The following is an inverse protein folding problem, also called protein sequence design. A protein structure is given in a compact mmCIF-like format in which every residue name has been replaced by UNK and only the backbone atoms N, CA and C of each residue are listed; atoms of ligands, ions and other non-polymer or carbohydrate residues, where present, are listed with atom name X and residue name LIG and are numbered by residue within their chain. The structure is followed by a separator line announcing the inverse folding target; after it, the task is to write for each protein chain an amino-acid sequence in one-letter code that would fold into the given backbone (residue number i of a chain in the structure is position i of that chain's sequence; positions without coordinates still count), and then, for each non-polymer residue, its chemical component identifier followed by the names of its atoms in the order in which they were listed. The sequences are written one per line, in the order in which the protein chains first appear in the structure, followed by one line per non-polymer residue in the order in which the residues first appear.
data_IF_174253180586
#
_entry.id   IF_174253180586
#
_cell.length_a   1.000
_cell.length_b   1.000
_cell.length_c   1.000
_cell.angle_alpha   90.00
_cell.angle_beta   90.00
_cell.angle_gamma   90.00
#
_symmetry.space_group_name_H-M   'P 1'
#
loop_
_entity.id
_entity.type
_entity.pdbx_description
1 polymer ?
#
# COMPACT_ATOMS: atom_id res chain seq x y z
N UNK A 1 -15.56 19.07 -8.96
CA UNK A 1 -15.99 17.88 -8.20
C UNK A 1 -15.88 16.79 -9.23
N UNK A 2 -15.07 15.45 -8.61
CA UNK A 2 -15.09 13.89 -9.06
C UNK A 2 -15.78 13.69 -8.89
N UNK A 3 -16.36 12.38 -9.99
CA UNK A 3 -17.88 11.66 -10.18
C UNK A 3 -17.63 10.96 -9.02
N UNK A 4 -16.77 10.41 -8.51
CA UNK A 4 -16.00 9.73 -7.00
C UNK A 4 -16.45 10.19 -5.56
N UNK A 5 -16.24 11.74 -5.44
CA UNK A 5 -16.84 12.75 -4.40
C UNK A 5 -18.23 12.90 -4.67
N UNK A 6 -18.66 13.20 -5.96
CA UNK A 6 -20.18 13.63 -6.41
C UNK A 6 -20.90 12.29 -5.64
N UNK A 7 -20.82 10.90 -6.23
CA UNK A 7 -21.26 9.94 -5.46
C UNK A 7 -21.26 9.27 -4.10
N UNK A 8 -19.44 9.60 -3.32
CA UNK A 8 -20.60 9.42 -1.96
C UNK A 8 -20.79 10.47 -1.54
N UNK A 9 -20.74 11.57 -1.71
CA UNK A 9 -21.60 12.88 -0.90
C UNK A 9 -23.37 12.34 -1.17
N UNK A 10 -23.25 11.93 -2.10
CA UNK A 10 -25.06 11.48 -2.45
C UNK A 10 -25.32 10.21 -2.36
N UNK A 11 -24.56 8.83 -1.24
CA UNK A 11 -24.59 7.97 -1.04
C UNK A 11 -24.96 6.82 -2.37
N UNK A 12 -24.30 6.92 -3.89
CA UNK A 12 -24.20 6.78 -4.49
C UNK A 12 -23.14 5.98 -5.28
N UNK A 13 -22.92 4.87 -5.77
CA UNK A 13 -21.53 4.18 -6.55
C UNK A 13 -21.43 5.10 -7.56
N UNK A 14 -20.12 5.01 -8.33
CA UNK A 14 -19.66 6.27 -9.02
C UNK A 14 -20.06 5.48 -10.62
N UNK A 15 -20.60 4.33 -11.16
CA UNK A 15 -21.61 3.12 -11.76
C UNK A 15 -22.79 4.37 -11.92
N UNK A 16 -23.35 4.50 -11.04
CA UNK A 16 -24.75 4.99 -10.91
C UNK A 16 -25.06 6.71 -11.36
N UNK A 17 -23.69 7.22 -11.00
CA UNK A 17 -23.35 8.75 -11.37
C UNK A 17 -22.85 8.27 -13.09
N UNK A 18 -22.12 7.93 -13.38
CA UNK A 18 -21.45 7.42 -14.46
C UNK A 18 -22.65 7.56 -15.65
N UNK A 19 -23.63 5.89 -15.20
CA UNK A 19 -24.59 6.08 -16.04
C UNK A 19 -25.92 7.00 -16.25
N UNK A 20 -26.00 7.98 -14.86
CA UNK A 20 -26.87 8.87 -15.11
C UNK A 20 -26.94 10.25 -16.15
N UNK A 21 -25.15 10.52 -15.93
CA UNK A 21 -24.51 11.41 -16.81
C UNK A 21 -24.68 10.95 -18.48
N UNK A 22 -24.44 9.71 -18.77
CA UNK A 22 -24.87 9.22 -20.17
C UNK A 22 -25.93 9.35 -20.34
N UNK A 23 -27.11 8.98 -20.14
CA UNK A 23 -28.63 9.01 -19.74
C UNK A 23 -29.05 10.51 -20.41
N UNK A 24 -27.98 11.66 -19.72
CA UNK A 24 -28.32 12.66 -20.05
C UNK A 24 -27.24 13.69 -21.20
N UNK A 25 -26.55 12.61 -21.88
CA UNK A 25 -25.82 13.10 -22.79
C UNK A 25 -24.33 13.87 -22.42
N UNK A 26 -24.32 13.88 -21.31
CA UNK A 26 -22.53 14.27 -20.67
C UNK A 26 -21.64 12.88 -21.11
N UNK A 27 -20.72 13.67 -21.40
CA UNK A 27 -19.68 12.42 -21.89
C UNK A 27 -18.47 12.51 -20.55
N UNK A 28 -18.27 10.96 -19.53
CA UNK A 28 -17.96 10.75 -18.07
C UNK A 28 -17.30 9.59 -18.25
N UNK A 29 -15.56 9.59 -18.53
CA UNK A 29 -15.07 8.18 -18.97
C UNK A 29 -14.39 7.55 -17.73
N UNK A 30 -14.78 8.29 -16.51
CA UNK A 30 -14.34 7.24 -15.34
C UNK A 30 -14.89 7.65 -13.77
N UNK A 31 -14.93 7.21 -13.14
CA UNK A 31 -14.98 8.03 -11.43
C UNK A 31 -14.11 9.07 -10.98
N UNK A 32 -12.60 9.27 -11.76
CA UNK A 32 -12.07 10.15 -11.37
C UNK A 32 -12.39 11.45 -12.48
N UNK A 33 -13.12 11.20 -13.44
CA UNK A 33 -13.55 12.37 -14.21
C UNK A 33 -14.62 13.40 -13.34
N UNK A 34 -13.63 14.86 -14.22
CA UNK A 34 -14.30 16.24 -13.58
C UNK A 34 -15.49 16.00 -14.14
N UNK A 35 -16.37 16.42 -13.05
CA UNK A 35 -17.73 16.44 -13.09
C UNK A 35 -17.85 18.49 -13.74
N UNK A 36 -18.23 18.47 -15.21
CA UNK A 36 -18.60 20.15 -15.44
C UNK A 36 -19.69 20.60 -14.64
N UNK A 37 -19.66 22.19 -14.56
CA UNK A 37 -20.84 22.49 -13.44
C UNK A 37 -22.31 22.58 -14.02
N UNK A 38 -22.53 22.32 -15.45
CA UNK A 38 -23.48 21.80 -15.85
C UNK A 38 -24.16 20.23 -15.57
N UNK A 39 -23.36 19.62 -15.69
CA UNK A 39 -23.34 17.88 -14.95
C UNK A 39 -23.83 18.18 -13.58
N UNK A 40 -22.90 18.76 -12.34
CA UNK A 40 -23.68 19.33 -11.38
C UNK A 40 -24.61 20.01 -11.09
N UNK A 41 -25.24 20.84 -11.90
CA UNK A 41 -26.66 21.31 -11.58
C UNK A 41 -27.57 19.79 -11.51
N UNK A 42 -27.67 19.26 -12.85
CA UNK A 42 -28.23 18.21 -13.13
C UNK A 42 -28.53 16.74 -12.12
N UNK A 43 -26.94 16.58 -11.62
CA UNK A 43 -27.10 15.41 -10.93
C UNK A 43 -27.56 16.12 -9.18
N UNK A 44 -27.25 17.18 -8.69
CA UNK A 44 -27.67 17.66 -7.61
C UNK A 44 -29.03 17.94 -7.63
N UNK A 45 -29.91 18.29 -8.69
CA UNK A 45 -31.28 17.85 -8.74
C UNK A 45 -32.05 16.83 -8.90
N UNK A 46 -31.61 15.79 -9.04
CA UNK A 46 -31.69 14.60 -9.17
C UNK A 46 -31.11 13.99 -8.21
N UNK A 47 -30.26 14.00 -7.22
CA UNK A 47 -29.89 13.36 -5.80
C UNK A 47 -29.79 14.10 -4.63
N UNK A 48 -30.08 15.33 -4.81
CA UNK A 48 -29.78 16.66 -4.08
C UNK A 48 -31.06 16.40 -2.73
N UNK A 49 -32.27 15.79 -3.13
CA UNK A 49 -33.35 16.00 -1.90
C UNK A 49 -33.21 14.63 -1.10
N UNK A 50 -31.82 15.07 -0.36
CA UNK A 50 -31.63 14.16 1.04
C UNK A 50 -30.96 14.40 1.99
N UNK A 51 -31.22 15.59 2.63
CA UNK A 51 -30.91 16.50 3.80
C UNK A 51 -29.86 17.76 3.76
N UNK A 52 -30.80 18.86 4.47
CA UNK A 52 -29.95 20.64 4.43
C UNK A 52 -29.36 20.23 5.50
N UNK A 53 -28.07 20.84 5.25
CA UNK A 53 -27.43 21.83 5.62
C UNK A 53 -27.29 22.66 6.59
N UNK A 54 -26.53 23.07 7.90
CA UNK A 54 -26.31 24.03 8.66
C UNK A 54 -24.60 24.30 8.81
N UNK A 55 -24.62 25.98 8.43
CA UNK A 55 -23.27 26.76 8.79
C UNK A 55 -23.10 27.33 10.10
N UNK A 56 -21.75 27.01 10.13
CA UNK A 56 -21.07 28.40 11.18
C UNK A 56 -21.52 29.27 12.23
N UNK A 57 -20.43 29.53 13.22
CA UNK A 57 -20.02 31.01 13.86
C UNK A 57 -19.20 30.60 14.94
N UNK A 58 -17.59 31.19 14.82
CA UNK A 58 -16.91 31.33 16.23
C UNK A 58 -17.11 32.16 17.10
N UNK A 59 -16.93 32.36 18.40
CA UNK A 59 -15.49 32.79 18.84
C UNK A 59 -15.06 32.89 20.28
N UNK A 60 -14.11 33.24 20.64
CA UNK A 60 -12.74 32.97 21.41
C UNK A 60 -13.49 33.58 22.91
N UNK A 61 -12.73 32.83 24.31
CA UNK A 61 -11.95 33.54 25.28
C UNK A 61 -11.08 32.36 26.18
N UNK A 62 -10.05 33.07 26.41
CA UNK A 62 -9.16 32.62 27.56
C UNK A 62 -9.13 33.42 28.60
N UNK A 63 -8.37 33.53 29.64
CA UNK A 63 -8.04 32.40 30.91
C UNK A 63 -8.14 32.65 31.65
N UNK A 64 -7.72 31.73 32.97
CA UNK A 64 -7.61 31.67 34.97
C UNK A 64 -6.89 30.35 35.03
N UNK A 65 -5.86 30.31 35.21
CA UNK A 65 -5.16 30.01 36.86
C UNK A 65 -4.95 29.39 37.68
N UNK A 66 -4.50 28.89 38.20
CA UNK A 66 -3.98 28.24 39.53
C UNK A 66 -4.45 27.30 40.31
N UNK A 67 -3.59 26.01 40.95
CA UNK A 67 -3.06 25.53 41.93
C UNK A 67 -2.68 24.09 41.94
N UNK A 68 -1.11 24.08 42.14
CA UNK A 68 -0.14 23.80 43.55
C UNK A 68 -0.59 22.73 44.68
N UNK A 69 0.21 21.46 44.18
CA UNK A 69 0.29 20.58 45.63
C UNK A 69 1.57 20.05 45.00
N UNK A 70 2.31 19.52 45.97
CA UNK A 70 3.91 19.11 45.42
C UNK A 70 3.90 18.13 47.24
N UNK A 71 4.87 17.48 47.37
CA UNK A 71 5.19 16.17 47.12
C UNK A 71 5.26 15.11 48.22
N UNK A 72 5.15 13.85 47.77
CA UNK A 72 5.87 12.48 49.15
C UNK A 72 6.42 11.72 48.52
N UNK A 73 8.11 11.76 49.32
CA UNK A 73 9.34 11.12 47.97
C UNK A 73 9.00 9.41 49.20
N UNK A 74 9.54 8.42 48.49
CA UNK A 74 10.71 7.46 49.12
C UNK A 74 9.68 6.20 48.92
N UNK A 75 10.92 5.57 48.06
CA UNK A 75 11.87 4.11 47.77
C UNK A 75 12.52 4.07 46.44
N UNK A 76 13.62 4.26 46.10
CA UNK A 76 14.50 4.10 45.25
C UNK A 76 14.60 2.54 45.44
N UNK A 77 14.37 1.48 44.52
CA UNK A 77 15.43 0.04 44.64
C UNK A 77 16.14 0.51 42.90
N UNK A 78 16.99 0.29 43.00
CA UNK A 78 18.33 0.82 42.19
C UNK A 78 18.24 -1.16 41.66
N UNK A 79 17.41 -1.04 40.20
CA UNK A 79 17.80 -2.43 40.04
C UNK A 79 18.22 -1.67 38.31
N UNK A 80 19.94 -2.29 38.76
CA UNK A 80 20.45 -2.16 36.95
C UNK A 80 19.87 -2.61 36.07
N UNK A 81 18.97 -2.70 35.46
CA UNK A 81 18.50 -3.19 34.53
C UNK A 81 19.11 -2.72 33.34
N UNK A 82 20.48 -3.82 32.87
CA UNK A 82 21.16 -3.64 31.41
C UNK A 82 20.30 -3.52 30.16
N UNK A 83 20.97 -2.23 30.24
CA UNK A 83 20.31 -1.51 28.94
C UNK A 83 20.74 -2.02 27.73
N UNK A 84 21.44 -3.32 27.35
CA UNK A 84 22.16 -3.58 26.46
C UNK A 84 21.03 -4.78 26.25
N UNK A 85 20.12 -5.52 27.09
CA UNK A 85 19.24 -6.58 26.67
C UNK A 85 17.83 -5.85 26.01
N UNK A 86 17.52 -4.81 26.92
CA UNK A 86 16.52 -4.23 26.46
C UNK A 86 15.97 -3.32 25.06
N UNK A 87 17.38 -3.02 24.48
CA UNK A 87 18.03 -2.72 22.67
C UNK A 87 17.63 -3.96 22.00
N UNK A 88 18.12 -5.29 22.61
CA UNK A 88 18.39 -6.54 21.70
C UNK A 88 16.81 -7.20 21.77
N UNK A 89 15.90 -6.76 22.48
CA UNK A 89 14.77 -7.12 22.41
C UNK A 89 13.51 -6.31 22.07
N UNK A 90 13.57 -5.21 21.79
CA UNK A 90 12.84 -4.51 20.55
C UNK A 90 13.05 -4.62 19.44
N UNK A 91 14.05 -5.20 18.59
CA UNK A 91 14.64 -5.60 17.21
C UNK A 91 13.99 -6.78 17.12
N UNK A 92 13.03 -7.22 18.09
CA UNK A 92 12.42 -8.61 17.45
C UNK A 92 11.33 -8.73 16.81
N UNK A 93 10.55 -7.65 16.86
CA UNK A 93 8.96 -7.57 16.74
C UNK A 93 8.77 -6.07 15.66
N UNK A 94 9.92 -5.87 14.50
CA UNK A 94 9.54 -4.44 13.78
C UNK A 94 9.19 -5.29 12.58
N UNK A 95 8.20 -4.64 11.84
CA UNK A 95 7.81 -5.03 11.08
C UNK A 95 7.52 -3.91 9.78
N UNK A 96 7.72 -4.33 8.91
CA UNK A 96 7.99 -3.64 7.31
C UNK A 96 6.91 -3.53 6.59
N UNK A 97 5.83 -2.71 6.57
CA UNK A 97 4.92 -2.26 5.47
C UNK A 97 5.19 -1.99 4.29
N UNK A 98 4.90 -2.57 3.31
CA UNK A 98 5.07 -2.02 1.72
C UNK A 98 4.13 -2.26 1.17
N UNK A 99 3.53 -0.70 0.56
CA UNK A 99 2.08 -0.86 0.30
C UNK A 99 2.81 0.29 -0.95
N UNK A 100 1.65 0.40 -2.11
CA UNK A 100 0.98 1.47 -2.79
C UNK A 100 0.72 2.71 -2.25
N UNK A 101 -0.31 3.04 -1.47
CA UNK A 101 -0.69 3.91 -1.05
C UNK A 101 -0.51 4.26 0.67
N UNK A 102 -0.62 5.52 1.33
CA UNK A 102 -0.87 5.75 2.71
C UNK A 102 -0.81 7.05 2.93
N UNK A 103 -1.94 6.92 4.22
CA UNK A 103 -2.66 8.36 4.02
C UNK A 103 -1.57 8.77 5.49
N UNK A 104 -1.50 10.34 5.49
CA UNK A 104 -1.89 11.57 4.08
C UNK A 104 -0.98 11.23 2.99
N UNK A 105 -0.05 10.69 2.98
CA UNK A 105 0.80 11.04 1.90
C UNK A 105 0.05 10.71 0.21
N UNK A 106 -0.92 9.49 0.30
CA UNK A 106 -1.11 9.08 -0.81
C UNK A 106 -2.53 8.79 -0.98
N UNK A 107 -3.47 8.79 -1.24
CA UNK A 107 -4.59 7.68 -1.14
C UNK A 107 -6.00 7.73 -1.81
N UNK A 108 -5.76 6.80 -2.95
CA UNK A 108 -7.05 6.58 -3.78
C UNK A 108 -8.38 5.94 -3.54
N UNK A 109 -8.02 4.94 -3.03
CA UNK A 109 -8.75 3.93 -2.35
C UNK A 109 -8.99 3.68 -0.74
N UNK A 110 -9.21 2.74 -0.30
CA UNK A 110 -9.40 2.13 1.04
C UNK A 110 -7.86 1.69 1.40
N UNK A 111 -7.20 1.36 0.78
CA UNK A 111 -5.98 0.89 1.18
C UNK A 111 -5.06 1.42 1.76
N UNK A 112 -4.83 2.91 1.61
CA UNK A 112 -4.04 4.25 1.94
C UNK A 112 -5.03 4.56 3.21
N UNK A 113 -5.62 4.31 3.81
CA UNK A 113 -6.77 4.55 4.89
C UNK A 113 -6.17 3.35 5.73
N UNK A 114 -6.37 1.85 5.42
CA UNK A 114 -5.89 1.10 6.22
C UNK A 114 -4.69 0.74 6.16
N UNK A 115 -3.77 1.40 5.01
CA UNK A 115 -2.56 1.38 5.75
C UNK A 115 -1.94 2.62 6.49
N UNK A 116 -2.71 3.61 7.14
CA UNK A 116 -2.43 4.54 8.24
C UNK A 116 -3.26 3.88 9.67
N UNK A 117 -4.44 3.23 9.53
CA UNK A 117 -4.77 2.71 10.62
C UNK A 117 -3.47 1.25 10.90
N UNK A 118 -3.14 0.66 10.45
CA UNK A 118 -2.03 -0.42 10.30
C UNK A 118 -1.16 0.16 11.53
N UNK A 119 -0.40 1.43 11.10
CA UNK A 119 0.61 1.89 11.44
C UNK A 119 0.39 2.90 13.12
N UNK A 120 -1.24 2.62 13.94
CA UNK A 120 -1.81 3.11 14.31
C UNK A 120 -2.08 1.84 15.67
N UNK A 121 -2.28 0.79 15.05
CA UNK A 121 -2.46 -0.68 15.68
C UNK A 121 -1.66 -1.45 15.96
N UNK A 122 -0.50 -0.86 15.51
CA UNK A 122 0.97 -1.62 15.88
C UNK A 122 1.99 -0.90 16.18
N UNK A 123 2.96 -1.14 16.83
CA UNK A 123 4.17 -0.98 17.76
C UNK A 123 5.43 -1.25 16.95
N UNK A 124 6.34 -0.58 16.49
CA UNK A 124 7.49 -0.89 15.83
C UNK A 124 7.23 -0.91 14.47
N UNK A 125 6.32 -0.44 13.73
CA UNK A 125 6.27 0.14 11.81
C UNK A 125 7.02 0.43 11.62
N UNK A 126 7.65 0.07 10.41
CA UNK A 126 8.12 0.75 9.16
C UNK A 126 7.47 0.69 7.96
N UNK A 127 7.13 1.46 7.17
CA UNK A 127 6.14 2.04 6.20
C UNK A 127 7.02 1.84 4.85
N UNK A 128 7.19 1.53 4.02
CA UNK A 128 7.76 1.65 2.34
C UNK A 128 6.79 2.46 1.81
N UNK A 129 6.90 3.19 0.65
CA UNK A 129 6.11 3.87 -0.25
C UNK A 129 6.38 4.19 -1.25
N UNK A 130 5.89 4.26 -2.79
CA UNK A 130 6.99 5.06 -3.94
C UNK A 130 6.26 6.66 -3.40
N UNK A 131 7.54 7.42 -3.99
CA UNK A 131 7.64 8.94 -3.74
C UNK A 131 6.88 9.24 -4.95
N UNK A 132 5.50 9.39 -5.15
CA UNK A 132 4.61 10.11 -6.29
C UNK A 132 5.15 11.26 -6.53
N UNK A 133 4.68 12.07 -7.26
CA UNK A 133 4.17 13.18 -7.52
C UNK A 133 3.05 13.98 -7.12
N UNK A 134 2.20 13.51 -6.76
CA UNK A 134 1.01 14.23 -6.08
C UNK A 134 1.26 14.47 -4.68
N UNK A 135 2.02 13.80 -3.92
CA UNK A 135 2.23 13.95 -2.72
C UNK A 135 2.73 15.50 -2.31
N UNK A 136 2.16 15.79 -0.69
CA UNK A 136 2.40 17.31 -1.11
C UNK A 136 3.77 17.89 -0.11
N UNK A 137 4.19 18.96 -0.97
CA UNK A 137 5.01 19.60 -0.39
C UNK A 137 5.48 19.96 0.98
N UNK A 138 4.45 20.05 1.58
CA UNK A 138 4.54 20.18 3.22
C UNK A 138 4.88 19.22 3.72
N UNK A 139 5.36 17.39 2.98
CA UNK A 139 5.78 16.52 3.30
C UNK A 139 7.38 15.83 2.56
N UNK A 140 6.87 16.47 1.56
CA UNK A 140 8.62 16.33 0.35
C UNK A 140 9.51 16.78 0.89
N UNK A 141 9.23 18.68 1.40
CA UNK A 141 10.44 19.37 1.77
C UNK A 141 11.09 18.69 3.11
N UNK A 142 10.51 17.74 3.71
CA UNK A 142 10.60 17.53 5.53
C UNK A 142 11.64 15.83 5.17
N UNK A 143 11.35 15.66 3.39
CA UNK A 143 12.03 13.42 3.35
C UNK A 143 13.29 14.54 3.80
N UNK A 144 13.79 13.80 4.13
CA UNK A 144 16.01 13.44 4.25
C UNK A 144 16.03 11.90 3.03
N UNK A 145 17.04 12.53 2.09
CA UNK A 145 17.39 11.27 1.01
C UNK A 145 18.55 10.45 2.33
N UNK A 146 18.53 9.45 2.74
CA UNK A 146 18.79 8.58 2.92
C UNK A 146 19.80 7.77 2.52
N UNK A 147 19.17 7.02 1.32
CA UNK A 147 20.45 6.14 0.58
C UNK A 147 19.92 6.33 -0.75
N UNK A 148 20.42 5.64 -1.72
CA UNK A 148 20.82 5.89 -2.91
C UNK A 148 21.05 4.44 -4.15
N UNK A 149 20.81 3.87 -4.94
CA UNK A 149 21.25 2.46 -5.63
C UNK A 149 20.61 2.63 -6.98
N UNK A 150 21.18 1.58 -7.88
CA UNK A 150 20.66 1.30 -8.93
C UNK A 150 20.20 0.22 -9.50
N UNK A 151 18.84 0.33 -9.73
CA UNK A 151 18.02 -1.09 -9.40
C UNK A 151 17.56 -1.74 -10.96
N UNK A 152 18.33 -2.99 -11.04
CA UNK A 152 18.00 -3.99 -11.90
C UNK A 152 16.91 -4.44 -12.14
N UNK A 153 16.11 -4.39 -13.17
CA UNK A 153 14.77 -4.76 -13.04
C UNK A 153 14.41 -5.41 -14.97
N UNK A 154 14.52 -6.86 -14.86
CA UNK A 154 14.86 -7.02 -16.35
C UNK A 154 15.76 -7.21 -16.94
N UNK A 155 15.63 -6.21 -18.21
CA UNK A 155 16.79 -5.96 -18.90
C UNK A 155 17.66 -4.39 -18.47
N UNK A 156 16.48 -3.75 -17.75
CA UNK A 156 16.67 -2.33 -17.71
C UNK A 156 17.47 -2.33 -16.70
N UNK A 157 18.46 -1.07 -15.89
CA UNK A 157 18.74 -0.43 -14.78
C UNK A 157 18.29 0.83 -14.60
N UNK A 158 17.79 1.31 -13.13
CA UNK A 158 17.13 2.52 -12.95
C UNK A 158 17.74 2.93 -11.59
N UNK A 159 18.03 4.56 -11.76
CA UNK A 159 18.36 4.89 -10.11
C UNK A 159 17.08 4.93 -9.14
N UNK A 160 17.16 4.60 -8.03
CA UNK A 160 16.50 4.47 -6.65
C UNK A 160 17.46 5.80 -5.05
N UNK A 161 16.18 6.37 -5.45
CA UNK A 161 16.22 7.34 -4.18
C UNK A 161 15.58 6.58 -3.01
N UNK A 162 16.07 6.64 -1.74
CA UNK A 162 15.21 6.51 -0.59
C UNK A 162 15.27 7.18 0.30
N UNK A 163 13.85 7.91 0.18
CA UNK A 163 13.52 8.98 1.13
C UNK A 163 13.41 8.88 2.71
N UNK A 164 13.58 9.50 3.86
CA UNK A 164 12.99 9.34 5.10
C UNK A 164 11.99 10.18 5.45
N UNK A 165 10.93 9.97 6.23
CA UNK A 165 10.32 11.09 7.08
C UNK A 165 9.80 10.44 8.46
N UNK A 166 9.84 10.81 9.41
CA UNK A 166 9.30 10.63 10.42
C UNK A 166 7.91 11.13 11.08
N UNK A 167 6.97 10.81 10.66
CA UNK A 167 5.69 11.40 11.49
C UNK A 167 4.86 10.25 11.86
N UNK A 168 4.21 11.40 13.25
CA UNK A 168 3.34 10.48 14.75
C UNK A 168 4.49 9.07 15.03
N UNK A 169 5.86 9.19 15.01
CA UNK A 169 6.45 8.11 15.76
C UNK A 169 6.65 6.94 14.93
N UNK A 170 5.90 7.58 13.65
CA UNK A 170 6.21 5.85 12.40
C UNK A 170 7.56 6.46 11.87
N UNK A 171 8.38 5.89 11.38
CA UNK A 171 9.05 5.80 10.13
C UNK A 171 8.37 5.55 8.72
N UNK A 172 9.01 6.58 8.03
CA UNK A 172 7.89 6.31 6.28
C UNK A 172 9.30 6.40 6.00
N UNK A 173 9.36 5.43 4.47
CA UNK A 173 10.42 5.77 3.74
C UNK A 173 9.41 6.16 1.98
N UNK A 174 10.26 6.26 1.57
CA UNK A 174 9.85 7.06 0.31
C UNK A 174 10.67 6.52 -1.13
N UNK A 175 10.30 5.38 -1.57
CA UNK A 175 11.17 4.84 -2.91
C UNK A 175 10.80 6.01 -4.20
N UNK A 176 12.19 7.03 -4.33
CA UNK A 176 11.59 7.80 -5.48
C UNK A 176 12.61 7.07 -6.57
N UNK A 177 11.84 7.13 -7.99
CA UNK A 177 12.47 7.36 -8.95
C UNK A 177 11.44 8.40 -10.33
N UNK A 178 12.19 9.04 -11.13
CA UNK A 178 11.82 10.75 -12.10
C UNK A 178 10.58 9.65 -12.50
N UNK A 179 11.39 8.31 -13.45
CA UNK A 179 10.60 7.75 -15.03
C UNK A 179 9.60 6.98 -14.08
N UNK A 180 9.05 6.55 -12.89
CA UNK A 180 8.25 5.74 -12.74
C UNK A 180 6.98 5.84 -11.60
N UNK A 181 7.30 7.49 -10.77
CA UNK A 181 6.29 8.16 -9.96
C UNK A 181 6.21 9.45 -10.19
N UNK A 182 7.18 10.45 -11.26
CA UNK A 182 6.63 11.51 -11.25
C UNK A 182 5.73 11.48 -12.51
N UNK A 183 4.78 10.91 -11.81
CA UNK A 183 2.94 10.67 -12.68
C UNK A 183 1.66 11.60 -12.17
N UNK A 184 1.06 11.94 -13.01
CA UNK A 184 -0.42 12.15 -12.55
C UNK A 184 -1.18 11.47 -11.61
N UNK A 185 -0.79 9.58 -11.73
CA UNK A 185 -2.13 8.85 -11.53
C UNK A 185 -0.93 7.46 -10.98
N UNK A 186 -1.59 7.14 -9.71
CA UNK A 186 -1.27 6.07 -8.99
C UNK A 186 -1.09 4.08 -10.09
N UNK A 187 -1.93 4.22 -10.30
CA UNK A 187 -1.92 3.45 -11.67
C UNK A 187 -2.87 3.25 -12.80
N UNK A 188 -2.50 2.53 -13.26
CA UNK A 188 -3.74 2.14 -14.87
C UNK A 188 -2.82 2.43 -15.76
N UNK A 189 -1.34 2.61 -15.37
CA UNK A 189 -0.43 2.65 -17.11
C UNK A 189 0.05 1.05 -17.41
N UNK A 190 0.37 1.10 -18.90
CA UNK A 190 0.89 -0.06 -18.98
C UNK A 190 2.02 -0.57 -18.95
N UNK A 191 2.53 -0.08 -18.38
CA UNK A 191 4.02 -0.45 -17.59
C UNK A 191 4.15 -0.91 -15.83
N UNK A 192 2.61 -0.73 -15.71
CA UNK A 192 2.56 -0.85 -13.86
C UNK A 192 3.25 -1.92 -13.64
N UNK A 193 3.32 -3.49 -14.61
CA UNK A 193 4.68 -4.12 -13.73
C UNK A 193 6.13 -3.98 -13.91
N UNK A 194 6.26 -3.18 -14.48
CA UNK A 194 7.89 -2.90 -14.53
C UNK A 194 7.71 -1.91 -13.64
N UNK A 195 6.57 -1.09 -13.42
CA UNK A 195 7.04 -0.11 -12.46
C UNK A 195 7.04 -0.37 -10.51
N UNK A 196 5.84 -1.43 -10.65
CA UNK A 196 6.04 -2.54 -9.09
C UNK A 196 6.72 -3.29 -9.12
N UNK A 197 7.86 -4.09 -10.01
CA UNK A 197 8.94 -4.55 -9.75
C UNK A 197 10.24 -3.88 -9.72
N UNK A 198 10.02 -2.70 -10.17
CA UNK A 198 11.57 -1.53 -9.69
C UNK A 198 10.92 -1.27 -9.15
N UNK A 199 9.63 -1.05 -7.68
CA UNK A 199 9.59 -0.55 -6.65
C UNK A 199 9.81 -1.84 -5.76
N UNK A 200 9.40 -3.07 -5.61
CA UNK A 200 9.79 -4.45 -4.71
C UNK A 200 10.91 -4.54 -5.06
N UNK A 201 12.19 -4.58 -5.94
CA UNK A 201 13.36 -4.69 -6.08
C UNK A 201 13.82 -3.69 -5.53
N UNK A 202 13.59 -2.24 -5.34
CA UNK A 202 13.99 -1.26 -4.72
C UNK A 202 13.87 -1.26 -3.27
N UNK A 203 12.81 -1.84 -3.00
CA UNK A 203 12.60 -1.86 -1.05
C UNK A 203 13.75 -2.87 -1.03
N UNK A 204 13.50 -4.24 -1.60
CA UNK A 204 15.03 -5.41 -1.31
C UNK A 204 16.20 -5.06 -1.22
N UNK A 205 16.96 -3.91 -2.17
CA UNK A 205 18.02 -3.63 -2.44
C UNK A 205 18.30 -2.65 -1.21
N UNK A 206 17.37 -1.39 -0.87
CA UNK A 206 17.73 -0.44 -0.55
C UNK A 206 17.93 -0.06 1.12
N UNK A 207 16.82 -1.72 1.79
CA UNK A 207 15.95 -1.49 2.96
C UNK A 207 17.24 -2.09 4.16
N UNK A 208 18.01 -2.87 3.57
CA UNK A 208 18.95 -3.38 4.58
C UNK A 208 20.16 -2.59 4.72
N UNK A 209 20.14 -1.70 4.20
CA UNK A 209 21.12 -0.37 4.66
C UNK A 209 20.89 0.67 5.25
N UNK A 210 19.65 0.44 5.31
CA UNK A 210 18.85 2.03 6.39
C UNK A 210 18.16 1.00 7.88
N UNK A 211 17.96 -0.25 8.10
CA UNK A 211 17.31 -0.81 8.48
C UNK A 211 18.45 -1.78 9.59
N UNK A 212 18.33 -2.36 10.63
CA UNK A 212 19.86 -3.55 11.25
C UNK A 212 18.90 -4.87 11.02
N UNK A 213 17.51 -4.51 11.01
CA UNK A 213 17.03 -6.24 10.98
C UNK A 213 15.07 -5.51 10.64
N UNK A 214 14.23 -6.83 9.99
CA UNK A 214 13.34 -6.83 10.55
C UNK A 214 12.68 -8.23 10.41
N UNK A 215 11.88 -8.38 11.11
CA UNK A 215 11.25 -9.80 11.59
C UNK A 215 9.66 -9.77 10.78
N UNK A 216 9.26 -9.15 10.63
CA UNK A 216 7.51 -9.76 9.60
C UNK A 216 7.66 -8.30 8.78
N UNK A 217 7.04 -9.01 7.64
CA UNK A 217 7.02 -8.03 5.96
C UNK A 217 5.71 -7.98 5.93
N UNK A 218 5.04 -7.04 5.71
CA UNK A 218 3.22 -7.31 5.45
C UNK A 218 3.57 -6.50 4.06
N UNK A 219 2.80 -7.09 2.97
CA UNK A 219 2.91 -6.92 1.26
C UNK A 219 1.13 -6.74 1.34
N UNK A 220 0.91 -5.94 0.02
CA UNK A 220 -0.40 -5.68 0.24
C UNK A 220 -0.95 -5.73 -1.29
N UNK A 221 -1.91 -6.33 -1.82
CA UNK A 221 -2.04 -7.03 -3.10
C UNK A 221 -1.61 -7.36 -4.09
N UNK A 222 -1.68 -7.53 -5.27
CA UNK A 222 -0.62 -7.87 -6.83
C UNK A 222 0.35 -6.96 -6.86
N UNK A 223 0.60 -5.55 -6.23
CA UNK A 223 1.70 -4.82 -6.53
C UNK A 223 3.12 -4.57 -5.76
N UNK A 224 2.92 -5.77 -4.44
CA UNK A 224 3.77 -5.47 -3.59
C UNK A 224 3.60 -7.40 -3.49
N UNK A 225 3.65 -8.26 -4.02
CA UNK A 225 3.29 -9.61 -3.95
C UNK A 225 4.74 -10.09 -4.66
N UNK A 226 5.59 -9.02 -5.29
CA UNK A 226 6.54 -9.75 -5.70
C UNK A 226 7.91 -9.93 -4.83
N UNK A 227 7.54 -9.18 -3.67
CA UNK A 227 8.70 -9.02 -2.07
C UNK A 227 8.62 -10.55 -1.88
N UNK A 228 7.70 -11.23 -1.67
CA UNK A 228 7.91 -12.73 -0.88
C UNK A 228 8.38 -13.38 -2.12
N UNK A 229 8.04 -13.47 -2.97
CA UNK A 229 7.96 -14.13 -4.82
C UNK A 229 9.91 -14.09 -4.60
N UNK A 230 10.53 -12.61 -4.93
CA UNK A 230 11.87 -11.94 -5.27
C UNK A 230 12.66 -12.59 -3.70
N UNK A 231 12.24 -12.92 -2.45
CA UNK A 231 12.61 -13.15 -0.79
C UNK A 231 13.30 -14.80 -1.42
N UNK A 232 12.13 -15.08 -2.09
CA UNK A 232 12.32 -16.63 -2.29
C UNK A 232 13.47 -17.10 -3.22
N UNK A 233 13.68 -16.18 -4.48
CA UNK A 233 14.14 -16.49 -5.89
C UNK A 233 15.40 -15.87 -5.81
N UNK A 234 15.61 -15.02 -5.35
CA UNK A 234 16.60 -13.84 -6.01
C UNK A 234 17.50 -14.14 -4.06
N UNK A 235 16.83 -13.70 -3.12
CA UNK A 235 17.21 -13.18 -2.00
C UNK A 235 17.12 -14.23 -1.05
N UNK A 236 17.32 -15.84 -0.97
CA UNK A 236 16.70 -16.47 -0.17
C UNK A 236 18.13 -16.69 0.54
N UNK A 237 19.38 -16.54 0.57
CA UNK A 237 20.61 -16.60 1.11
C UNK A 237 20.82 -15.11 1.41
N UNK A 238 20.53 -13.99 1.63
CA UNK A 238 20.53 -12.51 1.78
C UNK A 238 20.14 -12.73 3.79
N UNK A 239 20.51 -12.55 4.29
CA UNK A 239 20.89 -12.63 6.18
C UNK A 239 19.73 -11.63 6.75
N UNK A 240 19.61 -10.61 5.97
CA UNK A 240 18.29 -9.70 6.30
C UNK A 240 17.07 -10.44 6.51
N UNK A 241 17.29 -10.81 5.19
CA UNK A 241 15.23 -11.25 5.08
C UNK A 241 15.60 -12.73 5.19
N UNK A 242 16.44 -13.55 6.05
CA UNK A 242 16.17 -14.98 6.15
C UNK A 242 15.59 -15.61 6.96
N UNK A 243 15.07 -14.70 8.25
CA UNK A 243 14.14 -14.94 9.03
C UNK A 243 12.64 -14.22 8.90
N UNK A 244 12.57 -13.43 8.08
CA UNK A 244 11.32 -12.46 8.02
C UNK A 244 10.26 -13.73 7.85
N UNK A 245 9.39 -13.41 7.77
CA UNK A 245 8.01 -13.47 8.05
C UNK A 245 7.23 -12.56 6.97
N UNK A 246 6.99 -13.52 5.83
CA UNK A 246 6.15 -12.51 5.07
C UNK A 246 4.69 -12.57 5.04
N UNK A 247 3.76 -11.83 5.42
CA UNK A 247 2.29 -12.01 4.80
C UNK A 247 1.80 -11.02 3.82
N UNK A 248 1.43 -11.61 3.28
CA UNK A 248 0.17 -11.13 1.87
C UNK A 248 -1.31 -10.73 2.14
N UNK A 249 -1.58 -9.25 2.29
CA UNK A 249 -2.72 -9.21 2.65
C UNK A 249 -3.37 -8.42 1.44
N UNK A 250 -4.68 -9.28 0.70
CA UNK A 250 -5.75 -9.07 0.12
C UNK A 250 -6.98 -8.00 0.28
N UNK A 251 -6.79 -7.06 -0.11
CA UNK A 251 -7.86 -6.20 -0.57
C UNK A 251 -8.41 -5.90 -1.04
N UNK A 252 -8.39 -6.32 -2.96
CA UNK A 252 -9.20 -6.58 -3.74
C UNK A 252 -8.61 -7.86 -4.66
N UNK A 253 -9.69 -8.78 -5.03
CA UNK A 253 -9.36 -10.15 -5.22
C UNK A 253 -9.28 -10.13 -7.21
N UNK A 254 -10.35 -8.81 -7.07
CA UNK A 254 -10.62 -8.80 -8.85
C UNK A 254 -9.26 -8.26 -9.61
N UNK A 255 -8.11 -7.40 -8.55
CA UNK A 255 -6.73 -6.54 -9.29
C UNK A 255 -5.47 -7.77 -8.75
N UNK A 256 -5.67 -8.91 -9.74
CA UNK A 256 -4.28 -9.95 -9.44
C UNK A 256 -2.67 -9.88 -10.13
N UNK A 257 -3.14 -8.92 -11.37
CA UNK A 257 -1.83 -8.88 -12.23
C UNK A 257 -1.79 -10.16 -13.12
N UNK A 258 -2.60 -10.04 -14.08
CA UNK A 258 -2.53 -11.03 -14.85
C UNK A 258 -1.59 -10.58 -16.43
N UNK A 259 -0.51 -11.40 -16.73
CA UNK A 259 0.43 -10.80 -17.76
C UNK A 259 1.07 -12.36 -18.51
N UNK A 260 1.69 -12.07 -19.97
CA UNK A 260 1.99 -13.07 -20.78
C UNK A 260 3.07 -13.61 -19.87
N UNK A 261 3.58 -14.86 -20.33
CA UNK A 261 4.67 -15.55 -19.43
C UNK A 261 5.75 -14.75 -19.77
N UNK A 262 5.93 -14.18 -21.05
CA UNK A 262 7.10 -13.54 -21.37
C UNK A 262 7.77 -12.34 -19.91
N UNK A 263 6.96 -11.89 -18.92
CA UNK A 263 6.82 -10.78 -18.30
C UNK A 263 7.67 -10.93 -17.20
N UNK A 264 8.12 -12.44 -17.17
CA UNK A 264 8.72 -12.38 -15.81
C UNK A 264 10.46 -12.36 -16.01
N UNK A 265 10.73 -12.95 -17.40
CA UNK A 265 12.51 -12.51 -17.66
C UNK A 265 12.13 -11.37 -18.17
N UNK A 266 11.30 -10.71 -19.19
CA UNK A 266 11.86 -9.52 -19.79
C UNK A 266 11.76 -8.58 -18.81
N UNK A 267 10.73 -8.08 -17.69
CA UNK A 267 10.20 -7.44 -17.08
C UNK A 267 10.36 -7.25 -15.31
N UNK A 268 10.01 -8.54 -14.69
CA UNK A 268 10.49 -8.81 -12.97
C UNK A 268 12.09 -9.25 -12.88
N UNK A 269 12.53 -10.02 -14.10
CA UNK A 269 13.76 -10.09 -14.17
C UNK A 269 14.30 -11.66 -13.41
N UNK A 270 13.56 -12.34 -13.60
CA UNK A 270 13.53 -13.96 -12.61
C UNK A 270 13.17 -14.98 -13.40
N UNK A 271 13.98 -16.20 -13.54
CA UNK A 271 14.32 -17.21 -14.34
C UNK A 271 12.72 -17.78 -14.95
N UNK A 272 12.51 -17.96 -16.26
CA UNK A 272 11.26 -18.42 -17.12
C UNK A 272 10.89 -20.35 -16.11
N UNK A 273 11.58 -21.01 -15.90
CA UNK A 273 11.54 -22.01 -14.89
C UNK A 273 10.36 -21.58 -13.77
N UNK A 274 10.20 -20.42 -12.92
CA UNK A 274 9.17 -19.97 -11.82
C UNK A 274 7.70 -20.41 -12.86
N UNK A 275 8.15 -20.22 -13.69
CA UNK A 275 6.34 -20.08 -15.11
C UNK A 275 6.29 -21.57 -15.19
N UNK A 276 7.21 -22.16 -15.23
CA UNK A 276 7.43 -23.52 -16.34
C UNK A 276 6.53 -24.64 -14.80
N UNK A 277 7.22 -24.82 -13.64
CA UNK A 277 6.98 -25.12 -12.87
C UNK A 277 5.66 -24.86 -11.39
N UNK A 278 4.98 -24.51 -12.61
CA UNK A 278 3.94 -23.74 -11.76
C UNK A 278 3.77 -22.66 -10.46
N UNK A 279 4.87 -22.11 -10.35
CA UNK A 279 5.01 -21.05 -9.24
C UNK A 279 4.25 -19.87 -9.62
N UNK A 280 4.49 -19.26 -10.77
CA UNK A 280 3.76 -18.04 -10.91
C UNK A 280 2.95 -18.25 -12.20
N UNK A 281 2.58 -19.41 -12.38
CA UNK A 281 1.32 -19.52 -13.99
C UNK A 281 0.39 -20.03 -13.34
N UNK A 282 -1.16 -19.39 -13.61
CA UNK A 282 -2.21 -19.64 -13.33
C UNK A 282 -2.91 -19.32 -14.61
N UNK A 283 -3.41 -20.89 -15.07
CA UNK A 283 -4.09 -21.32 -16.76
C UNK A 283 -2.73 -21.43 -17.72
N UNK A 284 -2.77 -20.10 -18.84
CA UNK A 284 -2.03 -20.24 -19.67
C UNK A 284 -0.91 -18.74 -19.41
N UNK A 285 -1.23 -17.89 -18.13
CA UNK A 285 -0.50 -16.75 -17.73
C UNK A 285 0.15 -16.03 -16.53
N UNK A 286 0.83 -15.43 -16.33
CA UNK A 286 1.38 -14.89 -15.10
C UNK A 286 0.44 -14.62 -14.28
N UNK A 287 0.30 -15.07 -12.95
CA UNK A 287 -0.86 -14.30 -11.95
C UNK A 287 0.13 -13.82 -10.64
N UNK A 288 0.53 -12.62 -10.85
CA UNK A 288 1.30 -11.91 -9.67
C UNK A 288 0.89 -12.19 -8.41
N UNK A 289 -0.72 -12.11 -7.97
CA UNK A 289 -1.05 -12.11 -6.55
C UNK A 289 -0.83 -13.72 -6.40
N UNK A 290 -1.30 -14.37 -7.69
CA UNK A 290 -0.91 -15.87 -6.97
C UNK A 290 0.49 -16.33 -6.81
N UNK A 291 1.50 -16.20 -7.25
CA UNK A 291 2.96 -16.12 -7.13
C UNK A 291 3.37 -15.36 -5.36
N UNK A 292 2.78 -14.12 -4.78
CA UNK A 292 2.78 -13.98 -3.76
C UNK A 292 2.22 -14.97 -2.85
N UNK A 293 0.85 -15.31 -2.87
CA UNK A 293 -0.28 -16.51 -2.47
C UNK A 293 0.91 -17.45 -2.07
N UNK A 294 1.84 -17.88 -3.20
CA UNK A 294 2.85 -19.40 -3.36
C UNK A 294 3.47 -19.19 -2.28
N UNK A 295 4.38 -18.05 -2.11
CA UNK A 295 5.70 -17.62 -1.40
C UNK A 295 5.34 -17.28 -0.35
N UNK A 296 4.17 -16.08 0.18
CA UNK A 296 4.24 -15.51 1.15
C UNK A 296 4.21 -16.95 2.44
N UNK A 297 4.59 -16.76 3.54
CA UNK A 297 4.63 -17.02 5.27
C UNK A 297 3.21 -17.64 5.38
N UNK A 298 2.44 -16.24 5.12
CA UNK A 298 1.09 -16.14 5.82
C UNK A 298 0.29 -15.75 4.50
N UNK A 299 -1.03 -15.95 4.46
CA UNK A 299 -1.89 -14.86 3.46
C UNK A 299 -3.46 -14.66 4.38
N UNK A 300 -3.38 -13.23 4.42
CA UNK A 300 -4.90 -12.54 5.14
C UNK A 300 -6.07 -11.82 3.87
N UNK A 301 -6.73 -11.82 4.46
CA UNK A 301 -7.72 -11.91 3.36
C UNK A 301 -9.06 -11.02 4.19
N UNK A 302 -9.60 -9.65 3.11
CA UNK A 302 -10.38 -8.87 3.78
C UNK A 302 -12.20 -9.51 3.49
N UNK A 303 -12.93 -8.59 4.54
CA UNK A 303 -14.35 -9.30 3.94
C UNK A 303 -14.65 -8.99 2.87
N UNK A 304 -14.71 -7.83 2.21
CA UNK A 304 -14.58 -7.36 0.80
C UNK A 304 -14.48 -8.52 -0.05
N UNK A 305 -13.28 -8.68 -0.22
CA UNK A 305 -12.23 -9.71 -1.14
C UNK A 305 -12.41 -11.05 -0.63
N UNK A 306 -12.95 -11.80 0.29
CA UNK A 306 -13.71 -13.05 0.64
C UNK A 306 -14.86 -12.92 0.14
N UNK A 307 -15.85 -12.00 0.38
CA UNK A 307 -16.99 -12.83 -0.62
C UNK A 307 -16.73 -12.22 -2.29
N UNK A 308 -16.02 -11.67 -2.87
CA UNK A 308 -15.54 -11.97 -4.49
C UNK A 308 -14.74 -13.47 -4.52
N UNK A 309 -14.66 -14.17 -3.28
CA UNK A 309 -13.69 -15.40 -3.63
C UNK A 309 -15.25 -16.58 -4.25
N UNK A 310 -16.54 -15.90 -4.38
CA UNK A 310 -17.69 -16.52 -5.17
C UNK A 310 -18.18 -15.98 -6.55
N UNK A 311 -17.08 -15.96 -6.59
CA UNK A 311 -17.48 -15.06 -8.17
C UNK A 311 -16.99 -15.73 -9.17
N UNK A 312 -17.91 -16.28 -10.09
CA UNK A 312 -17.49 -17.47 -11.34
C UNK A 312 -16.16 -17.30 -11.76
N UNK A 313 -15.30 -16.22 -12.08
CA UNK A 313 -14.05 -16.16 -12.92
C UNK A 313 -13.07 -16.54 -11.61
N UNK A 314 -13.24 -16.06 -10.47
CA UNK A 314 -12.25 -16.37 -9.15
C UNK A 314 -12.20 -18.32 -9.09
N UNK A 315 -13.98 -18.61 -9.27
CA UNK A 315 -14.09 -20.23 -8.89
C UNK A 315 -13.23 -20.64 -10.05
N UNK A 316 -13.78 -20.03 -11.74
CA UNK A 316 -13.26 -20.68 -13.01
C UNK A 316 -11.51 -20.81 -13.08
N UNK A 317 -10.59 -19.90 -12.24
CA UNK A 317 -9.30 -19.42 -12.78
C UNK A 317 -8.99 -20.52 -11.74
N UNK A 318 -9.45 -21.48 -11.08
CA UNK A 318 -9.00 -22.12 -9.63
C UNK A 318 -8.34 -20.86 -8.57
N UNK A 319 -8.47 -19.98 -8.53
CA UNK A 319 -8.00 -19.00 -7.31
C UNK A 319 -8.67 -18.93 -6.19
N UNK A 320 -9.77 -19.67 -6.08
CA UNK A 320 -10.32 -19.51 -5.35
C UNK A 320 -10.09 -20.72 -4.62
N UNK A 321 -9.78 -21.92 -4.90
CA UNK A 321 -9.12 -23.29 -4.39
C UNK A 321 -7.90 -22.80 -3.91
N UNK A 322 -7.21 -22.23 -4.39
CA UNK A 322 -5.69 -21.90 -3.66
C UNK A 322 -5.57 -20.66 -2.48
N UNK A 323 -7.29 -20.30 -2.20
CA UNK A 323 -6.87 -19.43 -1.19
C UNK A 323 -7.60 -20.29 -0.14
N UNK A 324 -8.38 -20.72 -0.67
CA UNK A 324 -8.80 -21.93 0.51
C UNK A 324 -7.98 -23.04 1.29
N UNK A 325 -6.74 -22.87 0.26
CA UNK A 325 -5.96 -23.91 0.78
C UNK A 325 -5.08 -23.21 1.58
N UNK A 326 -4.56 -22.07 2.03
CA UNK A 326 -3.84 -20.98 2.40
C UNK A 326 -4.32 -20.12 3.26
N UNK A 327 -5.52 -20.17 3.16
CA UNK A 327 -6.13 -18.86 4.44
C UNK A 327 -6.32 -19.81 5.09
N UNK A 328 -6.37 -19.81 6.85
CA UNK A 328 -6.97 -20.72 7.77
C UNK A 328 -8.44 -20.56 8.20
N UNK A 329 -9.49 -20.92 8.13
CA UNK A 329 -10.94 -20.67 8.33
C UNK A 329 -11.35 -19.91 9.28
#
# INVERSE_FOLDING_TARGET
MRVYEFARQHGKTSKEIITFCHELGIEVKAAQSVLKEEALVLLNNNFGNGKDTQVQVEQAVKPKAKSKAKPKAKKEKNETIDVTEKEKEKDKDKTLYVVTECAPFTTLGQLGDTALQFTKDHDNVVVVLPKYACIDEGFTSKMERVQSATIKVGWREQGADLFKLVQDSVTFYFVGNEYYFNREEIYGYGDDVERFAFFNRAVLELLPVVESSINHIQVNDWHTSLVPLLINVDYSNHDFYTNAQTTLNIHDLQYQGWFDAKVLTDVVGISHAYYENGLTRMGDRVNLLKSGIMTASNVTINEASRAQMNLPDMIESGMTALLTSKVSA
#
